data_IF_669155460041
#
_entry.id   IF_669155460041
#
_cell.length_a   1.000
_cell.length_b   1.000
_cell.length_c   1.000
_cell.angle_alpha   90.00
_cell.angle_beta   90.00
_cell.angle_gamma   90.00
#
_symmetry.space_group_name_H-M   'P 1'
#
loop_
_entity.id
_entity.type
_entity.pdbx_description
1 polymer ?
#
# COMPACT_ATOMS: atom_id res chain seq x y z
N UNK A 1 -18.65 7.35 -18.31
CA UNK A 1 -17.82 7.79 -17.00
C UNK A 1 -18.57 7.47 -15.50
N UNK A 2 -18.47 6.29 -14.81
CA UNK A 2 -18.65 6.79 -13.48
C UNK A 2 -18.87 7.72 -13.03
N UNK A 3 -19.59 8.36 -12.10
CA UNK A 3 -19.67 9.13 -11.06
C UNK A 3 -19.44 9.49 -9.91
N UNK A 4 -18.99 10.00 -9.14
CA UNK A 4 -18.94 9.48 -7.25
C UNK A 4 -19.33 10.82 -6.74
N UNK A 5 -19.96 11.45 -6.00
CA UNK A 5 -20.78 12.55 -5.21
C UNK A 5 -19.86 12.61 -3.92
N UNK A 6 -19.47 13.32 -3.33
CA UNK A 6 -18.64 13.22 -2.01
C UNK A 6 -19.69 14.47 -1.58
N UNK A 7 -20.01 14.12 -0.17
CA UNK A 7 -20.10 15.66 0.50
C UNK A 7 -19.39 15.61 1.25
N UNK A 8 -18.99 17.01 1.73
CA UNK A 8 -17.92 17.59 2.44
C UNK A 8 -19.19 18.53 3.76
N UNK A 9 -19.34 19.11 4.90
CA UNK A 9 -19.30 19.79 5.48
C UNK A 9 -18.91 21.43 5.12
N UNK A 10 -19.78 22.24 5.77
CA UNK A 10 -19.98 23.63 4.92
C UNK A 10 -18.10 24.59 5.48
N UNK A 11 -17.46 24.04 6.64
CA UNK A 11 -16.51 24.64 6.90
C UNK A 11 -15.22 24.34 5.16
N UNK A 12 -15.18 22.38 5.61
CA UNK A 12 -14.19 22.56 4.57
C UNK A 12 -14.77 22.93 3.03
N UNK A 13 -16.04 22.45 2.60
CA UNK A 13 -16.43 23.33 1.58
C UNK A 13 -15.64 25.06 1.30
N UNK A 14 -16.05 26.02 2.06
CA UNK A 14 -15.44 27.23 2.39
C UNK A 14 -14.24 27.24 1.95
N UNK A 15 -13.00 26.30 2.80
CA UNK A 15 -11.79 26.23 2.36
C UNK A 15 -11.12 25.90 1.10
N UNK A 16 -12.37 24.40 1.05
CA UNK A 16 -12.02 24.68 -0.47
C UNK A 16 -12.24 25.67 -1.40
N UNK A 17 -13.62 26.33 -1.64
CA UNK A 17 -13.74 27.46 -2.27
C UNK A 17 -12.95 28.48 -2.19
N UNK A 18 -12.33 28.85 -1.07
CA UNK A 18 -10.79 29.37 -1.03
C UNK A 18 -9.68 29.33 -2.04
N UNK A 19 -9.60 27.85 -2.39
CA UNK A 19 -8.28 27.80 -3.13
C UNK A 19 -8.74 27.19 -4.16
N UNK A 20 -9.07 28.49 -5.61
CA UNK A 20 -10.23 27.35 -6.72
C UNK A 20 -8.73 27.06 -8.12
N UNK A 21 -7.55 27.43 -7.25
CA UNK A 21 -6.70 26.52 -8.27
C UNK A 21 -6.66 25.22 -8.18
N UNK A 22 -6.90 24.68 -7.44
CA UNK A 22 -7.26 23.08 -7.02
C UNK A 22 -8.46 22.68 -7.58
N UNK A 23 -7.97 21.37 -8.61
CA UNK A 23 -8.49 20.29 -8.91
C UNK A 23 -9.21 19.56 -8.16
N UNK A 24 -10.25 19.76 -7.42
CA UNK A 24 -10.76 18.67 -5.90
C UNK A 24 -11.03 17.78 -6.69
N UNK A 25 -11.54 17.58 -7.80
CA UNK A 25 -12.00 16.24 -8.00
C UNK A 25 -10.63 15.18 -8.42
N UNK A 26 -9.94 15.79 -9.11
CA UNK A 26 -8.55 15.01 -9.27
C UNK A 26 -8.08 14.87 -7.45
N UNK A 27 -8.10 15.51 -6.63
CA UNK A 27 -7.32 15.51 -5.25
C UNK A 27 -7.85 13.98 -4.74
N UNK A 28 -9.39 14.13 -5.31
CA UNK A 28 -10.35 12.87 -4.72
C UNK A 28 -10.24 11.69 -5.54
N UNK A 29 -9.99 11.87 -6.81
CA UNK A 29 -9.47 10.47 -7.58
C UNK A 29 -8.36 10.13 -6.77
N UNK A 30 -6.83 10.37 -6.70
CA UNK A 30 -6.31 10.07 -6.14
C UNK A 30 -5.87 9.53 -4.63
N UNK A 31 -6.76 10.44 -4.15
CA UNK A 31 -6.77 9.79 -2.52
C UNK A 31 -7.70 8.48 -2.48
N UNK A 32 -8.74 8.85 -3.29
CA UNK A 32 -9.49 7.03 -3.21
C UNK A 32 -8.43 5.63 -3.99
N UNK A 33 -7.68 6.25 -5.41
CA UNK A 33 -6.80 5.47 -5.68
C UNK A 33 -5.81 4.59 -4.92
N UNK A 34 -4.98 5.67 -4.01
CA UNK A 34 -4.47 5.47 -3.17
C UNK A 34 -4.58 4.47 -2.16
N UNK A 35 -6.05 4.70 -1.83
CA UNK A 35 -6.65 3.92 -0.60
C UNK A 35 -6.64 2.62 -1.01
N UNK A 36 -7.48 2.34 -2.07
CA UNK A 36 -7.62 1.11 -2.80
C UNK A 36 -5.87 0.49 -2.82
N UNK A 37 -5.07 0.96 -3.33
CA UNK A 37 -4.01 0.12 -3.61
C UNK A 37 -3.39 0.08 -2.03
N UNK A 38 -3.45 0.68 -1.51
CA UNK A 38 -3.36 0.66 -0.08
C UNK A 38 -3.65 -1.00 0.30
N UNK A 39 -5.50 -0.91 0.62
CA UNK A 39 -6.69 -2.00 1.01
C UNK A 39 -5.50 -3.68 0.28
N UNK A 40 -5.96 -3.30 -0.99
CA UNK A 40 -5.13 -4.91 -1.73
C UNK A 40 -3.41 -4.78 -1.32
N UNK A 41 -2.38 -4.30 -1.03
CA UNK A 41 -1.61 -4.47 -0.83
C UNK A 41 -1.75 -5.28 0.92
N UNK A 42 -2.05 -4.64 1.96
CA UNK A 42 -2.85 -5.16 3.15
C UNK A 42 -3.56 -6.69 2.95
N UNK A 43 -4.25 -6.54 1.49
CA UNK A 43 -5.34 -7.95 1.43
C UNK A 43 -4.53 -8.90 0.96
N UNK A 44 -2.84 -8.74 -0.24
CA UNK A 44 -2.23 -9.99 -0.91
C UNK A 44 -1.22 -9.80 0.75
N UNK A 45 -1.12 -9.08 1.33
CA UNK A 45 0.18 -9.62 2.81
C UNK A 45 -0.58 -10.69 3.56
N UNK A 46 -2.34 -9.90 3.82
CA UNK A 46 -3.02 -10.78 4.68
C UNK A 46 -3.54 -11.91 4.12
N UNK A 47 -3.41 -12.54 3.00
CA UNK A 47 -3.77 -13.69 2.18
C UNK A 47 -3.01 -14.69 2.36
N UNK A 48 -1.00 -14.33 2.31
CA UNK A 48 -0.08 -14.83 2.66
C UNK A 48 -0.30 -15.05 4.36
N UNK A 49 -0.65 -14.08 5.16
CA UNK A 49 -1.31 -14.16 6.84
C UNK A 49 -2.37 -15.53 7.28
N UNK A 50 -2.77 -16.58 6.39
CA UNK A 50 -2.52 -17.50 7.04
C UNK A 50 -1.33 -18.32 6.83
N UNK A 51 -0.09 -17.33 7.34
CA UNK A 51 1.33 -17.90 7.77
C UNK A 51 0.98 -18.75 8.88
N UNK A 52 1.45 -20.31 8.43
CA UNK A 52 0.96 -21.31 9.18
C UNK A 52 2.56 -21.30 9.22
N UNK A 53 3.36 -21.97 10.73
CA UNK A 53 4.40 -21.75 10.98
C UNK A 53 5.54 -22.60 10.31
N UNK A 54 4.98 -23.35 9.01
CA UNK A 54 5.94 -23.56 7.56
C UNK A 54 6.07 -22.22 6.81
N UNK A 55 5.60 -20.96 6.77
CA UNK A 55 6.06 -20.12 6.17
C UNK A 55 6.75 -19.48 6.45
N UNK A 56 7.16 -19.57 7.72
CA UNK A 56 8.13 -18.69 8.69
C UNK A 56 9.47 -19.41 8.66
N UNK A 57 9.17 -20.99 8.59
CA UNK A 57 10.37 -21.62 8.31
C UNK A 57 11.04 -21.59 6.91
N UNK A 58 10.29 -21.30 5.85
CA UNK A 58 10.54 -21.32 4.27
C UNK A 58 10.89 -19.79 4.22
N UNK A 59 10.96 -19.10 4.78
CA UNK A 59 11.54 -17.91 4.69
C UNK A 59 12.98 -17.68 5.52
N UNK A 60 12.62 -18.35 6.67
CA UNK A 60 13.75 -18.65 7.92
C UNK A 60 15.29 -19.25 6.84
N UNK A 61 14.70 -20.53 6.05
CA UNK A 61 15.57 -21.55 5.28
C UNK A 61 16.62 -20.30 4.20
N UNK A 62 15.47 -19.75 3.14
CA UNK A 62 15.82 -18.80 2.58
C UNK A 62 16.93 -17.71 2.82
N UNK A 63 16.42 -17.16 3.94
CA UNK A 63 17.81 -16.39 4.78
C UNK A 63 19.24 -17.22 5.05
N UNK A 64 18.65 -18.08 5.70
CA UNK A 64 20.05 -18.82 5.95
C UNK A 64 20.73 -19.35 4.80
N UNK A 65 20.21 -19.47 3.66
CA UNK A 65 20.98 -20.29 2.61
C UNK A 65 21.82 -19.17 1.80
N UNK A 66 21.20 -18.06 1.81
CA UNK A 66 21.55 -16.99 1.01
C UNK A 66 22.50 -16.08 1.93
N UNK A 67 22.43 -16.18 3.35
CA UNK A 67 23.80 -15.51 3.91
C UNK A 67 24.82 -16.91 3.66
N UNK A 68 24.94 -17.98 3.89
CA UNK A 68 25.65 -18.97 3.37
C UNK A 68 26.32 -19.23 2.13
N UNK A 69 25.79 -18.67 1.44
CA UNK A 69 26.38 -18.73 -0.32
C UNK A 69 27.13 -17.26 -0.64
N UNK A 70 26.83 -15.94 0.39
CA UNK A 70 27.79 -14.75 0.46
C UNK A 70 28.82 -15.14 1.22
N UNK A 71 29.16 -16.08 2.46
CA UNK A 71 30.72 -16.02 2.72
C UNK A 71 31.01 -17.21 2.33
N UNK A 72 30.51 -17.77 0.99
CA UNK A 72 31.21 -19.02 0.53
C UNK A 72 32.40 -18.31 -0.67
N UNK A 73 31.04 -17.08 -1.34
CA UNK A 73 31.41 -16.17 -2.51
C UNK A 73 32.67 -15.51 -1.45
N UNK A 74 32.74 -14.74 -0.78
CA UNK A 74 33.86 -13.52 0.23
C UNK A 74 35.14 -14.45 0.63
N UNK A 75 35.33 -16.33 0.26
CA UNK A 75 36.76 -16.98 0.51
C UNK A 75 37.31 -17.29 -0.16
N UNK A 76 36.69 -17.13 -1.95
CA UNK A 76 37.48 -17.23 -2.90
C UNK A 76 38.67 -16.52 -3.37
#
# INVERSE_FOLDING_TARGET
MPTITVNVDDELKERMENHPEINWSEVTRQAISEKIKKLELMDELTVDSELGDEDVDEIAAKINGSARQRLEEESE
#
